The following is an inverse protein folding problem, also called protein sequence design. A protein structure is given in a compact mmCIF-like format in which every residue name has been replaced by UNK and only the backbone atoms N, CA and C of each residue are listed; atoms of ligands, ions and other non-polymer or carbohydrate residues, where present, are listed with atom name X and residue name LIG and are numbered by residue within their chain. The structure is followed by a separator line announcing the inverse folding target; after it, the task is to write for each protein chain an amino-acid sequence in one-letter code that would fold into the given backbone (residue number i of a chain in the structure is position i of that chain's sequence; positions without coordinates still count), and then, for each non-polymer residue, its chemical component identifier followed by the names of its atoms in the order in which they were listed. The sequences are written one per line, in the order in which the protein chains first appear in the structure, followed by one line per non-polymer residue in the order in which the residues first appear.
data_IF_860364423278
#
_entry.id   IF_860364423278
#
_cell.length_a   1.000
_cell.length_b   1.000
_cell.length_c   1.000
_cell.angle_alpha   90.00
_cell.angle_beta   90.00
_cell.angle_gamma   90.00
#
_symmetry.space_group_name_H-M   'P 1'
#
loop_
_entity.id
_entity.type
_entity.pdbx_description
1 polymer ?
#
# COMPACT_ATOMS: atom_id res chain seq x y z
N UNK A 1 -0.50 34.51 17.13
CA UNK A 1 -1.17 34.14 15.93
C UNK A 1 -0.65 35.18 15.21
N UNK A 2 0.26 34.79 14.42
CA UNK A 2 0.02 35.39 13.17
C UNK A 2 -1.21 35.77 12.28
N UNK A 3 -1.46 36.90 11.15
CA UNK A 3 -2.57 36.74 10.20
C UNK A 3 -2.62 35.53 8.99
N UNK A 4 -1.75 35.48 8.68
CA UNK A 4 -1.90 34.23 7.44
C UNK A 4 -2.52 32.84 8.72
N UNK A 5 -2.34 32.87 9.74
CA UNK A 5 -2.68 31.70 9.87
C UNK A 5 -4.35 31.70 10.81
N UNK A 6 -4.91 33.12 11.02
CA UNK A 6 -6.19 33.52 10.94
C UNK A 6 -7.03 33.26 9.83
N UNK A 7 -6.52 33.55 8.92
CA UNK A 7 -7.37 33.19 7.60
C UNK A 7 -7.66 31.49 7.16
N UNK A 8 -6.56 30.82 7.15
CA UNK A 8 -6.28 29.35 6.96
C UNK A 8 -7.59 28.61 8.34
N UNK A 9 -7.25 29.14 9.81
CA UNK A 9 -7.90 28.85 10.56
C UNK A 9 -9.61 29.08 10.53
N UNK A 10 -9.73 30.42 10.29
CA UNK A 10 -11.28 30.53 9.58
C UNK A 10 -11.95 30.04 8.37
N UNK A 11 -11.77 29.70 7.77
CA UNK A 11 -11.89 28.34 6.97
C UNK A 11 -12.30 27.07 7.44
N UNK A 12 -10.99 26.53 7.99
CA UNK A 12 -11.70 25.13 9.32
C UNK A 12 -13.05 25.58 9.94
N UNK A 13 -12.67 27.05 10.21
CA UNK A 13 -13.85 26.89 11.46
C UNK A 13 -15.25 26.90 10.88
N UNK A 14 -15.52 27.23 9.43
CA UNK A 14 -16.47 27.52 8.20
C UNK A 14 -17.11 26.21 8.54
N UNK A 15 -15.81 25.46 7.92
CA UNK A 15 -15.88 23.98 7.88
C UNK A 15 -16.91 22.78 9.32
N UNK A 16 -16.76 23.73 10.29
CA UNK A 16 -17.29 23.11 11.66
C UNK A 16 -15.92 22.44 12.48
N UNK A 17 -14.69 22.60 11.87
CA UNK A 17 -13.49 22.31 13.07
C UNK A 17 -13.50 23.14 13.82
N UNK A 18 -13.52 22.93 15.43
CA UNK A 18 -13.37 23.91 15.95
C UNK A 18 -12.78 23.86 17.36
N UNK A 19 -11.29 23.43 17.09
CA UNK A 19 -10.69 23.54 17.94
C UNK A 19 -9.54 25.28 18.64
N UNK A 20 -9.58 25.84 17.71
CA UNK A 20 -8.56 27.46 18.13
C UNK A 20 -9.73 28.09 17.69
N UNK A 21 -11.16 28.42 17.75
CA UNK A 21 -12.28 29.31 17.49
C UNK A 21 -12.08 30.47 18.74
N UNK A 22 -11.67 30.26 19.89
CA UNK A 22 -11.00 31.26 20.99
C UNK A 22 -9.89 32.13 20.58
N UNK A 23 -8.55 31.55 20.12
CA UNK A 23 -7.58 31.78 19.21
C UNK A 23 -7.73 32.95 18.17
N UNK A 24 -8.57 32.41 17.17
CA UNK A 24 -9.06 33.16 16.46
C UNK A 24 -9.52 34.40 16.77
N UNK A 25 -10.63 34.60 17.71
CA UNK A 25 -11.69 35.46 17.92
C UNK A 25 -10.64 36.69 19.01
N UNK A 26 -9.80 35.96 19.37
CA UNK A 26 -8.86 37.08 20.46
C UNK A 26 -7.98 37.41 19.62
N UNK A 27 -7.46 37.03 18.47
CA UNK A 27 -6.68 37.93 17.31
C UNK A 27 -7.39 38.74 16.73
N UNK A 28 -8.29 38.31 16.45
CA UNK A 28 -9.67 39.59 15.94
C UNK A 28 -10.13 40.64 16.97
N UNK A 29 -9.78 40.64 17.81
CA UNK A 29 -10.38 41.83 18.83
C UNK A 29 -8.87 42.59 19.05
N UNK A 30 -7.98 42.56 18.71
CA UNK A 30 -6.63 43.34 18.82
C UNK A 30 -6.23 43.44 17.06
N UNK A 31 -6.32 43.07 15.87
CA UNK A 31 -5.92 43.40 14.62
C UNK A 31 -6.98 43.71 13.47
N UNK A 32 -6.87 45.05 13.69
CA UNK A 32 -7.62 45.69 12.74
C UNK A 32 -7.57 45.16 10.78
N UNK A 33 -6.77 44.94 10.30
CA UNK A 33 -6.60 44.66 9.28
C UNK A 33 -7.48 43.01 9.27
N UNK A 34 -7.15 41.77 9.95
CA UNK A 34 -7.53 40.99 10.02
C UNK A 34 -9.57 40.94 10.30
N UNK A 35 -9.94 42.26 11.36
CA UNK A 35 -11.63 42.57 11.32
C UNK A 35 -11.90 42.65 10.50
N UNK A 36 -11.05 43.57 9.35
CA UNK A 36 -11.86 44.34 8.14
C UNK A 36 -11.96 43.22 7.12
N UNK A 37 -10.88 41.98 6.61
CA UNK A 37 -11.24 41.00 6.54
C UNK A 37 -12.02 40.05 6.77
N UNK A 38 -12.16 40.18 8.07
CA UNK A 38 -13.40 39.09 8.88
C UNK A 38 -14.89 40.06 8.37
N UNK A 39 -14.83 40.84 8.42
CA UNK A 39 -16.06 41.67 8.07
C UNK A 39 -16.50 41.49 6.76
N UNK A 40 -15.86 42.07 5.82
CA UNK A 40 -15.89 41.96 4.27
C UNK A 40 -16.47 39.97 4.19
N UNK A 41 -15.67 38.95 4.40
CA UNK A 41 -16.48 37.72 4.34
C UNK A 41 -17.70 37.42 4.66
N UNK A 42 -18.30 37.59 6.42
CA UNK A 42 -19.32 38.35 6.62
C UNK A 42 -20.01 38.32 6.05
N UNK A 43 -19.83 39.31 5.30
CA UNK A 43 -20.87 40.30 4.34
C UNK A 43 -21.11 39.35 3.17
N UNK A 44 -20.43 39.17 2.73
CA UNK A 44 -20.38 38.12 1.44
C UNK A 44 -21.16 37.04 1.83
N UNK A 45 -20.56 36.07 3.03
CA UNK A 45 -21.84 34.78 3.27
C UNK A 45 -22.82 35.12 3.91
N UNK A 46 -23.65 36.54 4.27
CA UNK A 46 -24.65 36.87 4.49
C UNK A 46 -25.18 37.15 2.91
N UNK A 47 -24.79 37.77 2.22
CA UNK A 47 -25.36 37.96 1.05
C UNK A 47 -25.72 36.85 0.03
N UNK A 48 -24.48 35.57 0.32
CA UNK A 48 -24.43 34.53 -0.11
C UNK A 48 -26.10 33.63 0.26
N UNK A 49 -26.25 33.79 1.65
CA UNK A 49 -27.59 33.29 2.13
C UNK A 49 -29.02 33.84 1.66
N UNK A 50 -28.46 34.86 1.21
CA UNK A 50 -29.73 35.97 0.82
C UNK A 50 -30.30 35.84 -0.59
N UNK A 51 -29.22 34.86 -1.35
CA UNK A 51 -29.78 34.44 -2.43
C UNK A 51 -30.88 33.46 -2.74
N UNK A 52 -31.81 33.13 -3.46
CA UNK A 52 -32.39 32.81 -3.71
C UNK A 52 -32.58 31.00 -4.03
N UNK A 53 -32.27 30.11 -3.82
CA UNK A 53 -32.28 28.39 -3.75
C UNK A 53 -32.10 29.13 -5.42
N UNK A 54 -31.25 28.21 -5.93
CA UNK A 54 -31.18 28.23 -7.73
C UNK A 54 -30.92 26.30 -7.47
N UNK A 55 -32.24 25.68 -8.52
CA UNK A 55 -31.94 24.54 -8.45
C UNK A 55 -30.78 24.03 -9.87
N UNK A 56 -30.53 23.79 -9.59
CA UNK A 56 -29.25 23.00 -11.06
C UNK A 56 -29.55 22.28 -11.84
N UNK A 57 -29.35 22.45 -13.34
CA UNK A 57 -30.04 22.10 -14.36
C UNK A 57 -29.87 21.01 -13.89
N UNK A 58 -30.98 19.92 -14.40
CA UNK A 58 -31.27 18.26 -14.66
C UNK A 58 -29.88 17.83 -15.12
N UNK A 59 -29.11 18.49 -16.37
CA UNK A 59 -28.13 17.85 -16.93
C UNK A 59 -26.28 18.30 -16.17
N UNK A 60 -26.75 18.88 -15.23
CA UNK A 60 -25.80 19.17 -14.42
C UNK A 60 -24.76 17.72 -13.61
N UNK A 61 -25.70 17.32 -12.85
CA UNK A 61 -25.32 16.46 -12.10
C UNK A 61 -24.66 14.84 -13.05
N UNK A 62 -25.04 14.54 -14.42
CA UNK A 62 -24.46 13.57 -15.24
C UNK A 62 -23.27 14.37 -15.71
N UNK A 63 -23.13 15.48 -15.93
CA UNK A 63 -21.80 16.00 -16.62
C UNK A 63 -20.85 16.16 -15.65
N UNK A 64 -21.36 16.62 -13.91
CA UNK A 64 -19.89 16.57 -13.38
C UNK A 64 -19.49 14.60 -12.68
N UNK A 65 -20.86 14.22 -12.70
CA UNK A 65 -20.19 12.65 -12.55
C UNK A 65 -19.53 11.97 -13.42
N UNK A 66 -19.76 12.38 -14.98
CA UNK A 66 -18.80 12.15 -15.79
C UNK A 66 -17.70 12.75 -16.03
N UNK A 67 -17.41 14.12 -15.49
CA UNK A 67 -16.31 14.09 -15.87
C UNK A 67 -15.54 13.84 -14.36
N UNK A 68 -16.08 13.41 -13.34
CA UNK A 68 -15.56 12.96 -12.28
C UNK A 68 -14.80 11.12 -12.55
N UNK A 69 -15.65 10.75 -13.63
CA UNK A 69 -15.25 9.19 -13.95
C UNK A 69 -14.34 9.05 -15.10
N UNK A 70 -14.08 10.82 -15.56
CA UNK A 70 -13.05 10.31 -16.45
C UNK A 70 -11.52 11.20 -16.17
N UNK A 71 -12.07 11.84 -14.81
CA UNK A 71 -10.36 12.52 -14.17
C UNK A 71 -9.89 11.91 -12.88
N UNK A 72 -10.80 11.35 -12.50
CA UNK A 72 -10.65 10.64 -10.91
C UNK A 72 -10.88 9.17 -11.39
N UNK A 73 -9.56 8.31 -11.38
CA UNK A 73 -9.87 7.11 -11.23
C UNK A 73 -10.23 6.08 -9.86
N UNK A 74 -11.57 6.35 -10.18
CA UNK A 74 -12.30 5.69 -8.71
C UNK A 74 -11.88 4.45 -8.90
N UNK A 75 -10.65 3.84 -8.10
CA UNK A 75 -9.97 2.45 -7.59
C UNK A 75 -11.45 2.13 -6.30
N UNK A 76 -11.57 0.88 -6.98
CA UNK A 76 -12.70 0.40 -5.67
C UNK A 76 -11.59 -0.02 -4.62
N UNK A 77 -11.64 0.03 -3.08
CA UNK A 77 -11.38 -0.36 -2.15
C UNK A 77 -10.89 -1.97 -2.17
N UNK A 78 -10.13 -2.32 -1.76
CA UNK A 78 -9.68 -3.94 -1.61
C UNK A 78 -9.98 -4.00 -0.49
N UNK A 79 -10.47 -5.95 0.07
CA UNK A 79 -11.19 -6.11 1.45
C UNK A 79 -10.24 -6.49 1.91
N UNK A 80 -9.54 -6.38 2.94
CA UNK A 80 -8.35 -6.93 3.79
C UNK A 80 -9.07 -8.02 5.55
N UNK A 81 -8.02 -9.07 5.33
CA UNK A 81 -8.74 -9.83 6.37
C UNK A 81 -6.75 -10.00 6.98
N UNK A 82 -6.90 -10.57 8.03
CA UNK A 82 -6.11 -11.49 8.87
C UNK A 82 -5.34 -12.73 8.57
N UNK A 83 -4.92 -13.78 8.45
CA UNK A 83 -4.41 -14.91 8.56
C UNK A 83 -3.58 -15.50 9.29
N UNK A 84 -3.54 -16.13 10.32
CA UNK A 84 -2.14 -16.87 11.22
C UNK A 84 -1.76 -17.50 10.16
N UNK A 85 -0.13 -17.99 10.14
CA UNK A 85 0.72 -18.32 9.38
C UNK A 85 1.77 -18.94 10.55
N UNK A 86 2.59 -19.70 10.18
CA UNK A 86 3.78 -20.43 10.64
C UNK A 86 4.92 -19.23 11.05
N UNK A 87 5.28 -18.10 10.05
CA UNK A 87 5.38 -16.70 10.38
C UNK A 87 5.30 -15.50 10.78
N UNK A 88 4.35 -15.84 11.23
CA UNK A 88 3.54 -14.73 11.88
C UNK A 88 2.16 -14.54 11.10
N UNK A 89 1.12 -13.14 12.10
CA UNK A 89 0.30 -12.99 11.26
C UNK A 89 0.41 -12.28 10.00
N UNK A 90 -0.30 -12.70 9.25
CA UNK A 90 -0.25 -11.77 7.56
C UNK A 90 -1.58 -10.87 7.30
N UNK A 91 -1.50 -9.72 7.10
CA UNK A 91 -2.32 -9.18 6.40
C UNK A 91 -2.67 -9.30 4.91
N UNK A 92 -4.15 -9.84 4.69
CA UNK A 92 -4.50 -10.40 2.93
C UNK A 92 -4.95 -9.13 2.35
N UNK A 93 -4.44 -8.55 1.18
CA UNK A 93 -5.99 -7.67 0.66
C UNK A 93 -6.30 -8.71 -0.51
N UNK A 94 -7.69 -8.50 -0.80
CA UNK A 94 -7.72 -9.39 -1.70
C UNK A 94 -9.07 -8.64 -2.39
N UNK A 95 -9.53 -9.34 -3.59
CA UNK A 95 -11.34 -8.59 -4.64
C UNK A 95 -11.48 -9.69 -5.46
N UNK A 96 -12.43 -10.00 -5.98
CA UNK A 96 -12.92 -10.75 -6.61
C UNK A 96 -12.03 -11.33 -7.55
N UNK A 97 -11.04 -10.57 -7.77
CA UNK A 97 -10.03 -10.70 -9.29
C UNK A 97 -9.00 -11.71 -8.57
N UNK A 98 -8.98 -12.08 -6.76
CA UNK A 98 -7.87 -12.44 -6.43
C UNK A 98 -7.03 -11.75 -5.16
N UNK A 99 -6.21 -12.34 -4.68
CA UNK A 99 -5.31 -11.38 -4.04
C UNK A 99 -4.07 -10.98 -4.62
N UNK A 100 -4.08 -9.26 -3.79
CA UNK A 100 -3.98 -8.35 -4.36
C UNK A 100 -2.70 -7.91 -3.66
N UNK A 101 -2.30 -8.53 -2.22
CA UNK A 101 -1.30 -8.01 -1.57
C UNK A 101 -1.22 -8.63 0.01
N UNK A 102 0.00 -9.05 -0.07
CA UNK A 102 0.23 -9.91 1.65
C UNK A 102 1.07 -8.94 2.12
N UNK A 103 1.26 -8.38 3.55
CA UNK A 103 1.96 -8.42 4.58
C UNK A 103 2.21 -9.03 5.66
N UNK A 104 3.41 -8.98 6.38
CA UNK A 104 3.36 -9.77 7.75
C UNK A 104 3.76 -9.03 8.50
N UNK A 105 2.68 -9.02 9.89
CA UNK A 105 2.77 -8.07 11.08
C UNK A 105 4.19 -8.39 11.69
N UNK A 106 5.10 -7.28 11.98
CA UNK A 106 6.22 -7.17 12.55
C UNK A 106 6.09 -6.33 13.84
N UNK A 107 5.39 -6.10 14.41
CA UNK A 107 5.49 -5.78 15.51
C UNK A 107 4.51 -4.58 15.88
N UNK A 108 4.52 -3.96 13.93
CA UNK A 108 4.27 -2.65 14.24
C UNK A 108 2.64 -1.67 14.31
N UNK A 109 1.77 -2.73 14.84
CA UNK A 109 0.48 -2.60 14.91
C UNK A 109 -0.15 -2.57 13.41
N UNK A 110 -1.46 -2.90 13.76
CA UNK A 110 -2.53 -2.95 12.82
C UNK A 110 -2.90 -1.69 11.69
N UNK A 111 -2.78 -0.58 12.43
CA UNK A 111 -2.96 0.65 11.80
C UNK A 111 -1.27 1.06 10.86
N UNK A 112 -0.55 0.39 11.02
CA UNK A 112 1.08 0.93 10.43
C UNK A 112 0.93 0.07 9.10
N UNK A 113 0.30 -0.95 9.60
CA UNK A 113 0.53 -2.00 8.45
C UNK A 113 -0.40 -1.76 7.37
N UNK A 114 -1.30 -1.35 7.45
CA UNK A 114 -2.67 -0.64 7.05
C UNK A 114 -2.31 0.09 6.10
N UNK A 115 -1.86 1.41 6.77
CA UNK A 115 -1.62 2.35 6.21
C UNK A 115 -0.08 2.10 5.04
N UNK A 116 0.51 1.32 5.19
CA UNK A 116 1.76 1.11 4.50
C UNK A 116 0.83 0.19 3.24
N UNK A 117 0.31 -1.10 3.43
CA UNK A 117 -0.70 -1.40 2.53
C UNK A 117 -1.33 -0.50 1.66
N UNK A 118 -1.72 0.52 1.88
CA UNK A 118 -2.79 1.41 1.12
C UNK A 118 -1.81 2.03 0.56
N UNK A 119 -0.93 2.84 1.05
CA UNK A 119 0.11 3.80 0.06
C UNK A 119 0.31 2.88 -0.98
N UNK A 120 0.73 1.61 -0.98
CA UNK A 120 1.51 0.66 -1.75
C UNK A 120 0.67 0.54 -2.57
N UNK A 121 -0.74 -0.11 -2.00
CA UNK A 121 -1.71 -0.36 -3.35
C UNK A 121 -2.50 1.10 -3.86
N UNK A 122 -2.05 2.20 -3.45
CA UNK A 122 -2.87 3.80 -4.07
C UNK A 122 -4.24 3.66 -3.84
N UNK A 123 -4.95 2.66 -2.95
CA UNK A 123 -6.40 2.47 -2.64
C UNK A 123 -6.55 2.12 -1.53
N UNK A 124 -7.81 2.15 -0.66
CA UNK A 124 -8.87 1.95 0.06
C UNK A 124 -8.56 0.71 0.98
N UNK A 125 -8.54 0.30 1.99
CA UNK A 125 -8.46 -1.27 2.07
C UNK A 125 -9.96 -1.14 3.83
N UNK A 126 -10.73 -2.31 3.21
CA UNK A 126 -11.88 -2.52 3.90
C UNK A 126 -11.79 -3.71 4.80
N UNK A 127 -11.95 -3.39 5.81
CA UNK A 127 -11.82 -4.62 7.00
C UNK A 127 -13.00 -5.65 6.34
N UNK A 128 -12.44 -7.09 6.41
CA UNK A 128 -14.19 -8.01 5.55
C UNK A 128 -13.51 -9.44 6.10
N UNK A 129 -14.46 -10.07 6.56
CA UNK A 129 -14.21 -11.62 6.60
C UNK A 129 -13.68 -12.34 5.27
N UNK A 130 -12.21 -13.03 6.05
CA UNK A 130 -12.25 -14.18 4.72
C UNK A 130 -12.96 -14.75 3.98
N UNK A 131 -12.85 -14.66 2.88
CA UNK A 131 -13.50 -16.04 1.95
C UNK A 131 -12.78 -16.93 2.56
N UNK A 132 -13.51 -18.07 2.58
CA UNK A 132 -12.47 -19.33 2.67
C UNK A 132 -11.58 -19.76 1.91
N UNK A 133 -11.68 -19.01 0.47
CA UNK A 133 -10.94 -19.27 -0.61
C UNK A 133 -9.56 -18.79 -0.63
N UNK A 134 -10.05 -17.82 0.13
CA UNK A 134 -8.50 -16.33 1.03
C UNK A 134 -7.67 -16.99 1.45
N UNK A 135 -8.25 -18.23 2.74
CA UNK A 135 -7.71 -18.41 3.70
C UNK A 135 -6.71 -20.02 3.41
N UNK A 136 -7.75 -20.76 2.70
CA UNK A 136 -7.63 -21.45 1.85
C UNK A 136 -6.14 -21.82 0.91
N UNK A 137 -5.84 -20.57 0.41
CA UNK A 137 -4.77 -19.50 -0.47
C UNK A 137 -3.50 -19.73 0.31
N UNK A 138 -3.76 -19.13 1.19
CA UNK A 138 -2.46 -18.90 2.40
C UNK A 138 -1.76 -20.38 2.66
N UNK A 139 -3.37 -21.17 3.24
CA UNK A 139 -2.85 -22.51 4.03
C UNK A 139 -2.02 -23.17 3.19
N UNK A 140 -2.71 -23.33 2.48
CA UNK A 140 -2.17 -24.27 1.06
C UNK A 140 -0.53 -24.09 0.91
N UNK A 141 -0.27 -22.79 0.52
CA UNK A 141 1.01 -22.41 0.52
C UNK A 141 1.77 -22.69 1.64
N UNK A 142 1.74 -22.65 3.24
CA UNK A 142 2.53 -23.36 3.88
C UNK A 142 2.36 -25.03 3.93
N UNK A 143 1.37 -25.68 3.55
CA UNK A 143 1.38 -27.00 3.32
C UNK A 143 2.35 -27.75 2.43
N UNK A 144 1.84 -27.06 1.12
CA UNK A 144 2.51 -27.59 -0.03
C UNK A 144 3.87 -26.83 -0.43
N UNK A 145 4.04 -25.38 -0.20
CA UNK A 145 4.90 -24.35 -0.55
C UNK A 145 4.82 -24.37 -2.05
N UNK A 146 3.52 -24.71 -2.61
CA UNK A 146 3.80 -24.23 -4.25
C UNK A 146 2.49 -23.09 -4.35
N UNK A 147 2.63 -22.15 -4.87
CA UNK A 147 1.38 -20.83 -4.65
C UNK A 147 0.00 -21.51 -5.41
N UNK A 148 -1.19 -21.02 -5.20
CA UNK A 148 -2.36 -20.92 -6.70
C UNK A 148 -2.50 -19.53 -7.00
N UNK A 149 -1.14 -19.53 -8.40
CA UNK A 149 -1.17 -18.12 -8.79
C UNK A 149 -2.89 -17.79 -9.57
N UNK A 150 -3.41 -18.61 -9.86
CA UNK A 150 -4.97 -18.41 -10.16
C UNK A 150 -5.77 -17.68 -9.19
N UNK A 151 -5.30 -17.68 -8.10
CA UNK A 151 -5.84 -16.87 -7.25
C UNK A 151 -5.24 -15.63 -7.09
N UNK A 152 -4.50 -15.25 -7.00
CA UNK A 152 -3.39 -14.00 -7.32
C UNK A 152 -3.45 -13.15 -8.46
N UNK A 153 -3.87 -11.72 -8.25
CA UNK A 153 -4.03 -10.48 -8.75
C UNK A 153 -3.14 -9.59 -9.15
N UNK A 154 -1.76 -9.56 -9.95
CA UNK A 154 -0.77 -8.83 -10.36
C UNK A 154 -1.13 -8.21 -11.57
N UNK A 155 -1.96 -7.76 -12.04
CA UNK A 155 -3.02 -7.40 -12.92
C UNK A 155 -2.42 -5.78 -13.07
N UNK A 156 -1.96 -4.82 -12.18
CA UNK A 156 -1.48 -3.69 -11.71
C UNK A 156 -0.30 -3.38 -11.93
N UNK A 157 0.89 -4.66 -11.89
CA UNK A 157 2.22 -4.74 -12.49
C UNK A 157 2.47 -4.49 -14.20
N UNK A 158 3.57 -3.80 -14.02
CA UNK A 158 3.88 -3.47 -15.60
C UNK A 158 4.79 -5.19 -16.04
N UNK A 159 4.08 -5.15 -17.31
CA UNK A 159 4.32 -6.38 -18.04
C UNK A 159 6.31 -6.99 -17.79
N UNK A 160 6.67 -6.33 -17.78
CA UNK A 160 8.47 -6.85 -16.62
C UNK A 160 8.07 -7.48 -15.60
N UNK A 161 7.15 -6.34 -14.67
CA UNK A 161 7.48 -6.98 -12.97
C UNK A 161 6.51 -8.18 -13.46
N UNK A 162 5.31 -8.41 -14.05
CA UNK A 162 4.50 -9.44 -14.05
C UNK A 162 5.50 -10.87 -14.67
N UNK A 163 6.27 -10.81 -15.05
CA UNK A 163 6.92 -11.94 -15.89
C UNK A 163 7.99 -11.91 -15.41
N UNK A 164 9.11 -10.86 -14.89
CA UNK A 164 9.87 -11.17 -13.37
C UNK A 164 8.89 -12.37 -12.23
N UNK A 165 8.01 -11.92 -12.11
CA UNK A 165 7.38 -12.76 -10.76
C UNK A 165 7.40 -14.01 -11.02
N UNK A 166 6.43 -14.12 -12.30
CA UNK A 166 6.12 -15.73 -13.19
C UNK A 166 6.87 -16.45 -13.27
N UNK A 167 8.49 -15.70 -13.52
CA UNK A 167 9.65 -16.17 -13.75
C UNK A 167 10.19 -16.88 -12.53
N UNK A 168 9.79 -16.02 -11.43
CA UNK A 168 10.35 -16.53 -10.00
C UNK A 168 9.42 -17.60 -9.20
N UNK A 169 8.16 -17.72 -9.45
CA UNK A 169 7.10 -18.68 -9.12
C UNK A 169 7.83 -19.84 -9.82
N UNK A 170 8.47 -19.99 -11.08
CA UNK A 170 9.03 -21.40 -11.37
C UNK A 170 10.21 -22.36 -10.63
N UNK A 171 10.68 -21.18 -9.77
CA UNK A 171 11.59 -21.73 -9.06
C UNK A 171 10.90 -22.95 -7.67
N UNK A 172 10.98 -24.11 -7.30
CA UNK A 172 10.89 -25.03 -6.59
C UNK A 172 10.89 -25.08 -5.62
N UNK A 173 10.25 -25.19 -4.38
CA UNK A 173 10.71 -25.26 -2.90
C UNK A 173 12.07 -26.30 -2.80
N UNK A 174 12.29 -24.75 -2.17
CA UNK A 174 13.85 -25.32 -1.05
C UNK A 174 14.56 -25.15 -2.30
N UNK A 175 14.91 -24.90 -3.25
CA UNK A 175 15.78 -24.09 -4.06
C UNK A 175 15.49 -22.73 -4.63
N UNK A 176 16.67 -21.71 -4.23
CA UNK A 176 17.08 -20.40 -4.88
C UNK A 176 17.85 -20.24 -6.58
N UNK A 177 17.61 -19.58 -6.91
CA UNK A 177 17.88 -18.40 -8.20
C UNK A 177 17.93 -17.48 -8.07
N UNK A 178 19.45 -16.83 -8.96
CA UNK A 178 20.27 -15.43 -8.77
C UNK A 178 19.05 -14.50 -9.53
N UNK A 179 19.20 -13.45 -9.11
CA UNK A 179 18.35 -12.29 -10.39
C UNK A 179 19.20 -12.38 -12.00
N UNK A 180 19.75 -12.41 -11.79
CA UNK A 180 20.73 -13.06 -13.42
C UNK A 180 20.30 -14.15 -13.72
N UNK A 181 19.85 -15.18 -12.88
CA UNK A 181 18.95 -16.15 -13.72
C UNK A 181 17.54 -16.21 -14.15
N UNK A 182 16.99 -15.01 -13.43
CA UNK A 182 15.71 -14.99 -13.88
C UNK A 182 15.95 -13.63 -15.17
N UNK A 183 16.84 -12.83 -15.44
CA UNK A 183 17.16 -12.49 -16.04
C UNK A 183 17.60 -12.79 -17.50
N UNK A 184 17.88 -14.07 -17.25
CA UNK A 184 18.29 -14.62 -18.33
C UNK A 184 16.79 -15.47 -19.35
N UNK A 185 16.50 -16.12 -18.04
CA UNK A 185 14.75 -17.12 -18.56
C UNK A 185 13.89 -15.52 -19.29
N UNK A 186 13.91 -14.34 -19.12
CA UNK A 186 13.26 -13.23 -19.67
C UNK A 186 14.04 -13.16 -21.24
N UNK A 187 14.88 -13.48 -21.56
CA UNK A 187 15.62 -13.13 -22.63
C UNK A 187 16.45 -11.71 -22.76
N UNK A 188 16.36 -11.20 -21.52
CA UNK A 188 17.36 -10.09 -21.24
C UNK A 188 18.55 -10.02 -19.83
N UNK A 189 19.75 -11.11 -20.34
CA UNK A 189 20.37 -11.13 -19.42
C UNK A 189 21.02 -9.99 -18.47
N UNK A 190 21.31 -8.83 -19.29
CA UNK A 190 21.95 -7.47 -18.38
C UNK A 190 20.68 -6.92 -17.38
N UNK A 191 19.43 -7.17 -17.74
CA UNK A 191 18.29 -6.82 -16.89
C UNK A 191 18.18 -7.04 -14.99
N UNK A 192 19.40 -7.66 -14.89
CA UNK A 192 18.97 -8.38 -13.32
C UNK A 192 18.84 -7.36 -12.24
N UNK A 193 19.36 -5.54 -12.44
CA UNK A 193 18.83 -4.96 -11.65
C UNK A 193 17.72 -4.74 -11.60
N UNK A 194 17.09 -4.37 -12.77
CA UNK A 194 15.42 -4.42 -13.43
C UNK A 194 14.98 -5.39 -12.05
N UNK A 195 15.16 -6.75 -12.17
CA UNK A 195 14.92 -7.68 -11.83
C UNK A 195 14.60 -7.85 -10.27
N UNK A 196 16.00 -7.12 -9.61
CA UNK A 196 15.78 -6.74 -8.50
C UNK A 196 14.50 -5.59 -8.03
N UNK A 197 14.59 -4.62 -8.40
CA UNK A 197 13.27 -3.71 -8.28
C UNK A 197 12.03 -4.61 -8.43
N UNK A 198 11.76 -5.19 -9.77
CA UNK A 198 10.36 -6.04 -9.51
C UNK A 198 9.86 -6.99 -8.25
N UNK A 199 11.16 -7.76 -7.89
CA UNK A 199 11.07 -8.76 -6.41
C UNK A 199 10.65 -7.60 -5.18
N UNK A 200 11.62 -6.15 -5.15
CA UNK A 200 10.99 -5.54 -3.78
C UNK A 200 9.97 -5.23 -4.39
N UNK A 201 8.92 -4.76 -5.27
CA UNK A 201 7.88 -4.31 -5.61
C UNK A 201 6.90 -5.22 -5.77
N UNK A 202 7.33 -6.53 -5.34
CA UNK A 202 6.18 -7.70 -5.33
C UNK A 202 5.12 -7.64 -4.35
N UNK A 203 3.57 -7.36 -4.73
CA UNK A 203 2.87 -6.73 -3.62
C UNK A 203 2.17 -8.64 -3.06
N UNK A 204 2.45 -9.40 -3.71
CA UNK A 204 1.94 -10.80 -2.47
C UNK A 204 3.19 -11.64 -2.33
N UNK A 205 3.86 -10.94 -1.46
CA UNK A 205 5.09 -12.30 -1.00
C UNK A 205 4.57 -13.46 -0.83
N UNK A 206 5.07 -14.45 -0.44
CA UNK A 206 5.32 -15.78 -0.18
C UNK A 206 4.04 -16.10 -1.61
N UNK A 207 3.24 -16.10 -2.15
CA UNK A 207 3.30 -16.33 -3.12
C UNK A 207 3.57 -15.92 -4.65
N UNK A 208 3.88 -14.73 -5.09
CA UNK A 208 4.77 -14.96 -5.38
C UNK A 208 6.39 -14.71 -4.92
N UNK A 209 7.09 -15.88 -4.98
CA UNK A 209 8.15 -16.13 -4.19
C UNK A 209 9.54 -15.49 -3.97
N UNK A 210 9.44 -14.66 -4.12
CA UNK A 210 10.75 -13.49 -4.70
C UNK A 210 11.47 -13.89 -3.18
N UNK A 211 11.32 -14.63 -2.12
CA UNK A 211 12.01 -15.19 -1.20
C UNK A 211 12.83 -16.18 -1.89
N UNK A 212 13.10 -16.84 -2.88
CA UNK A 212 13.53 -18.06 -3.40
C UNK A 212 14.61 -17.14 -4.34
N UNK A 213 14.90 -15.77 -4.90
CA UNK A 213 15.27 -15.08 -5.34
C UNK A 213 16.58 -14.73 -4.36
N UNK A 214 18.11 -14.36 -4.93
CA UNK A 214 19.06 -14.60 -4.35
C UNK A 214 20.63 -13.40 -4.97
N UNK A 215 21.66 -13.46 -4.67
CA UNK A 215 22.25 -12.43 -5.15
C UNK A 215 23.21 -13.59 -6.06
N UNK A 216 24.44 -13.04 -6.82
CA UNK A 216 25.01 -13.93 -7.43
C UNK A 216 26.22 -14.44 -6.55
N UNK A 217 26.35 -14.37 -5.23
CA UNK A 217 27.08 -14.99 -4.59
C UNK A 217 26.21 -16.23 -3.27
N UNK A 218 24.88 -15.94 -3.91
CA UNK A 218 24.11 -16.73 -3.26
C UNK A 218 23.56 -16.14 -2.13
N UNK A 219 23.81 -14.93 -1.58
CA UNK A 219 23.63 -14.55 -0.19
C UNK A 219 22.24 -13.58 0.10
N UNK A 220 21.62 -14.09 1.01
CA UNK A 220 20.24 -13.60 1.20
C UNK A 220 20.17 -11.69 1.43
N UNK A 221 20.02 -10.99 0.07
CA UNK A 221 19.76 -9.67 0.12
C UNK A 221 18.54 -9.49 1.08
N UNK A 222 17.90 -7.54 0.68
CA UNK A 222 16.74 -7.42 1.40
C UNK A 222 15.80 -8.33 0.87
N UNK A 223 14.15 -8.13 1.87
CA UNK A 223 13.39 -9.04 1.73
C UNK A 223 12.35 -8.09 2.09
N UNK A 224 11.23 -7.77 1.59
CA UNK A 224 10.22 -7.03 2.03
C UNK A 224 10.09 -7.19 3.80
N UNK A 225 9.91 -8.11 4.02
CA UNK A 225 10.06 -8.87 5.61
C UNK A 225 11.35 -8.77 6.64
N UNK A 226 12.46 -8.61 5.92
CA UNK A 226 13.51 -8.59 6.53
C UNK A 226 14.12 -10.11 6.60
N UNK A 227 15.49 -9.96 6.48
CA UNK A 227 16.17 -11.09 6.07
C UNK A 227 16.21 -12.41 6.71
N UNK A 228 16.01 -12.54 8.07
CA UNK A 228 15.66 -13.09 9.12
C UNK A 228 14.33 -14.20 8.46
N UNK A 229 13.50 -13.48 8.00
CA UNK A 229 11.98 -13.98 7.74
C UNK A 229 12.13 -14.71 6.54
N UNK A 230 12.92 -13.98 5.51
CA UNK A 230 13.43 -14.87 4.23
C UNK A 230 14.29 -16.08 4.47
N UNK A 231 14.83 -16.17 5.24
CA UNK A 231 15.69 -17.51 5.80
C UNK A 231 14.81 -18.44 6.49
N UNK A 232 14.01 -17.80 6.78
CA UNK A 232 13.03 -18.91 8.05
C UNK A 232 11.72 -19.35 7.10
N UNK A 233 11.99 -18.84 6.08
CA UNK A 233 10.71 -19.67 4.71
C UNK A 233 11.45 -20.49 3.87
N UNK A 234 12.78 -19.93 3.55
CA UNK A 234 13.42 -20.97 2.88
C UNK A 234 13.55 -22.05 3.78
N UNK A 235 13.95 -22.17 5.22
CA UNK A 235 14.60 -23.34 6.00
C UNK A 235 13.18 -24.03 6.20
N UNK A 236 11.79 -23.64 6.13
CA UNK A 236 10.09 -24.08 5.99
C UNK A 236 10.01 -24.68 4.79
N UNK A 237 10.77 -24.46 3.73
CA UNK A 237 10.95 -24.59 2.31
C UNK A 237 11.85 -25.99 2.12
N UNK A 238 12.61 -26.50 2.88
CA UNK A 238 14.14 -27.25 3.48
C UNK A 238 14.99 -26.45 2.42
N UNK A 239 15.54 -25.67 2.03
CA UNK A 239 16.44 -24.89 1.72
C UNK A 239 17.74 -25.15 2.83
N UNK A 240 18.75 -25.96 2.13
CA UNK A 240 20.33 -26.70 3.12
C UNK A 240 20.80 -25.53 2.79
N UNK A 241 21.25 -24.79 2.09
CA UNK A 241 22.27 -23.46 1.97
C UNK A 241 22.51 -22.28 2.93
N UNK A 242 21.54 -22.53 3.97
CA UNK A 242 21.87 -21.50 5.11
C UNK A 242 22.52 -22.06 6.15
N UNK A 243 23.24 -23.10 6.10
CA UNK A 243 24.04 -23.93 6.80
C UNK A 243 25.60 -23.92 7.02
N UNK A 244 25.58 -22.23 7.16
CA UNK A 244 27.24 -22.38 7.15
C UNK A 244 27.13 -20.55 7.36
N UNK A 245 26.06 -19.31 6.32
CA UNK A 245 26.21 -18.15 6.55
C UNK A 245 26.04 -17.84 8.22
N UNK A 246 27.26 -16.73 8.78
CA UNK A 246 27.29 -16.70 10.28
C UNK A 246 26.08 -15.02 10.19
N UNK A 247 25.19 -15.23 11.38
CA UNK A 247 24.54 -13.82 11.47
C UNK A 247 25.27 -12.67 10.78
N UNK A 248 24.65 -12.03 9.95
CA UNK A 248 25.36 -10.63 9.39
C UNK A 248 24.23 -9.86 10.53
N UNK A 249 25.82 -9.34 11.42
CA UNK A 249 25.28 -8.29 12.49
C UNK A 249 24.72 -6.79 12.02
N UNK A 250 23.37 -6.59 12.83
CA UNK A 250 22.66 -5.61 11.78
C UNK A 250 23.24 -4.07 11.65
N UNK A 251 23.55 -3.70 10.58
CA UNK A 251 23.82 -2.43 10.23
C UNK A 251 23.13 -1.46 10.66
N UNK A 252 23.38 -0.32 11.95
CA UNK A 252 22.85 1.23 12.29
C UNK A 252 22.14 1.30 11.59
N UNK A 253 21.48 2.25 11.72
CA UNK A 253 20.50 3.44 11.18
C UNK A 253 21.12 4.35 10.88
N UNK A 254 21.49 4.99 9.31
CA UNK A 254 21.79 6.07 8.89
C UNK A 254 20.48 6.93 9.18
#
# INVERSE_FOLDING_TARGET
MRCCDVERLWDEMREGVEPQREHVLAHLRGCPECQEIYRENEGIAYCLTCLPPVDPPQSLVPKILDHIKATVKIVAPDSITRVDSPIGKLYVAFRHSGITAVALDRGEGDEAVLAKLQRRLGRGLIPSQAPQWVTETVSAFFRTHQPDLAKVDISELTPFEQSALRAAATIPPGEVRTYGWIAQKLGQPTAARAVGRAMARNPVPLLYPCHRVVDSTGALHQYAYGVEVKARILELEGYSGLKGAPPQAARPPR
#
